data_IF_991597610683
#
_entry.id   IF_991597610683
#
_cell.length_a   1.000
_cell.length_b   1.000
_cell.length_c   1.000
_cell.angle_alpha   90.00
_cell.angle_beta   90.00
_cell.angle_gamma   90.00
#
_symmetry.space_group_name_H-M   'P 1'
#
loop_
_entity.id
_entity.type
_entity.pdbx_description
1 polymer ?
#
# COMPACT_ATOMS: atom_id res chain seq x y z
N UNK A 1 3.37 11.47 -9.62
CA UNK A 1 4.02 10.75 -8.16
C UNK A 1 2.98 11.64 -7.34
N UNK A 2 1.92 10.80 -6.86
CA UNK A 2 1.01 11.63 -6.22
C UNK A 2 1.34 12.06 -4.58
N UNK A 3 2.14 12.96 -4.43
CA UNK A 3 3.00 13.24 -2.81
C UNK A 3 1.87 14.62 -3.24
N UNK A 4 0.71 14.93 -3.35
CA UNK A 4 0.21 15.95 -3.50
C UNK A 4 -0.37 15.95 -2.17
N UNK A 5 -0.14 17.59 -1.25
CA UNK A 5 -0.88 17.43 0.27
C UNK A 5 -2.17 17.14 -0.03
N UNK A 6 -3.14 16.75 1.20
CA UNK A 6 -4.29 16.45 1.27
C UNK A 6 -5.39 17.83 1.42
N UNK A 7 -6.31 17.74 2.23
CA UNK A 7 -7.14 18.82 2.05
C UNK A 7 -6.81 20.21 3.19
N UNK A 8 -5.57 20.45 3.81
CA UNK A 8 -5.13 21.28 4.58
C UNK A 8 -4.18 22.24 3.95
N UNK A 9 -3.34 21.74 2.56
CA UNK A 9 -2.47 21.59 1.80
C UNK A 9 -0.95 21.78 2.49
N UNK A 10 -0.82 21.23 3.97
CA UNK A 10 0.62 20.87 4.21
C UNK A 10 1.26 19.66 3.76
N UNK A 11 2.25 19.92 3.56
CA UNK A 11 3.32 18.44 3.35
C UNK A 11 3.56 17.44 4.08
N UNK A 12 3.61 16.22 4.14
CA UNK A 12 3.07 15.33 4.85
C UNK A 12 5.07 14.82 5.37
N UNK A 13 5.34 14.60 6.35
CA UNK A 13 6.70 14.87 6.06
C UNK A 13 7.32 13.16 6.27
N UNK A 14 6.06 12.03 6.57
CA UNK A 14 6.26 10.63 6.75
C UNK A 14 6.83 10.28 5.34
N UNK A 15 6.66 10.60 4.25
CA UNK A 15 6.77 10.48 3.08
C UNK A 15 8.04 9.86 2.71
N UNK A 16 8.70 10.90 3.59
CA UNK A 16 10.32 11.06 3.41
C UNK A 16 10.98 9.91 4.38
N UNK A 17 10.28 9.89 5.00
CA UNK A 17 11.01 8.33 5.76
C UNK A 17 11.63 7.43 5.33
N UNK A 18 12.66 6.76 5.92
CA UNK A 18 12.99 5.67 5.62
C UNK A 18 12.52 4.41 5.59
N UNK A 19 12.00 4.52 6.83
CA UNK A 19 10.94 3.07 7.32
C UNK A 19 9.69 3.27 6.42
N UNK A 20 9.03 4.29 5.50
CA UNK A 20 7.93 4.37 4.65
C UNK A 20 8.14 3.43 4.04
N UNK A 21 7.39 2.92 3.12
CA UNK A 21 6.94 2.58 1.80
C UNK A 21 5.86 2.93 1.04
N UNK A 22 6.01 3.85 0.40
CA UNK A 22 5.04 4.06 -0.45
C UNK A 22 4.27 3.43 -1.79
N UNK A 23 3.01 3.13 -1.66
CA UNK A 23 2.78 2.60 -2.65
C UNK A 23 1.48 3.50 -3.42
N UNK A 24 2.06 3.56 -5.30
CA UNK A 24 0.71 4.38 -5.89
C UNK A 24 -0.32 3.42 -6.35
N UNK A 25 -1.22 4.31 -6.45
CA UNK A 25 -2.48 3.39 -7.42
C UNK A 25 -3.64 3.87 -6.60
N UNK A 26 -4.51 2.87 -7.55
CA UNK A 26 -6.09 3.19 -7.04
C UNK A 26 -6.10 2.41 -5.66
N UNK A 27 -6.83 2.95 -4.36
CA UNK A 27 -6.42 2.33 -3.39
C UNK A 27 -7.57 1.11 -3.56
N UNK A 28 -8.77 1.21 -4.51
CA UNK A 28 -9.54 -0.25 -4.80
C UNK A 28 -8.87 -1.43 -4.90
N UNK A 29 -8.47 -0.92 -6.67
CA UNK A 29 -7.37 -2.08 -7.32
C UNK A 29 -6.02 -2.65 -6.40
N UNK A 30 -5.37 -1.83 -5.37
CA UNK A 30 -4.64 -2.28 -4.49
C UNK A 30 -4.95 -2.91 -3.64
N UNK A 31 -5.98 -2.80 -2.93
CA UNK A 31 -6.19 -3.41 -1.39
C UNK A 31 -7.11 -4.79 -1.92
N UNK A 32 -7.57 -4.80 -3.01
CA UNK A 32 -7.77 -6.12 -3.66
C UNK A 32 -6.82 -7.18 -4.23
N UNK A 33 -6.12 -6.65 -4.72
CA UNK A 33 -4.54 -7.40 -5.25
C UNK A 33 -3.95 -7.92 -4.09
N UNK A 34 -3.78 -7.49 -2.72
CA UNK A 34 -3.76 -7.54 -1.64
C UNK A 34 -3.95 -8.51 -0.81
N UNK A 35 -5.02 -8.15 -0.95
CA UNK A 35 -6.34 -9.32 -0.56
C UNK A 35 -5.61 -10.52 -0.97
N UNK A 36 -6.37 -11.06 -2.48
CA UNK A 36 -5.54 -12.02 -2.87
C UNK A 36 -4.57 -12.53 -3.00
N UNK A 37 -3.47 -11.78 -3.05
CA UNK A 37 -2.00 -12.41 -2.57
C UNK A 37 -2.13 -12.82 -1.71
N UNK A 38 -2.73 -12.04 -0.30
CA UNK A 38 -2.15 -13.04 1.02
C UNK A 38 -3.40 -14.00 1.10
N UNK A 39 -4.48 -14.46 0.23
CA UNK A 39 -5.15 -16.03 0.78
C UNK A 39 -4.01 -16.81 0.00
N UNK A 40 -3.89 -16.51 -1.41
CA UNK A 40 -2.85 -17.45 -2.12
C UNK A 40 -2.15 -17.62 -1.61
N UNK A 41 -0.91 -16.67 -0.62
CA UNK A 41 0.21 -17.31 0.08
C UNK A 41 -0.05 -17.89 1.33
N UNK A 42 -1.29 -17.86 2.04
CA UNK A 42 -1.62 -19.07 2.94
C UNK A 42 -2.37 -20.53 2.64
N UNK A 43 -2.66 -20.03 1.23
CA UNK A 43 -3.35 -21.80 0.96
C UNK A 43 -2.20 -22.35 0.30
N UNK A 44 -0.88 -22.08 -0.06
CA UNK A 44 0.59 -22.39 -0.29
C UNK A 44 0.80 -22.85 0.77
N UNK A 45 0.93 -22.12 2.02
CA UNK A 45 1.54 -22.97 3.08
C UNK A 45 1.15 -24.14 3.71
N UNK A 46 -0.06 -23.75 3.66
CA UNK A 46 -0.84 -25.21 3.97
C UNK A 46 -0.86 -26.72 3.60
N UNK A 47 -0.14 -26.74 2.63
CA UNK A 47 0.29 -27.87 1.42
C UNK A 47 1.38 -28.11 1.97
N UNK A 48 2.58 -27.70 2.82
CA UNK A 48 4.03 -27.86 2.93
C UNK A 48 4.20 -28.95 4.57
#
# INVERSE_FOLDING_TARGET
LDEKPGYSGVPNTLYNNRKTVLLFGDAKATLQGLSAALSDACSAREGA
#
